data_IF_132397860323
#
_entry.id   IF_132397860323
#
_cell.length_a   1.000
_cell.length_b   1.000
_cell.length_c   1.000
_cell.angle_alpha   90.00
_cell.angle_beta   90.00
_cell.angle_gamma   90.00
#
_symmetry.space_group_name_H-M   'P 1'
#
loop_
_entity.id
_entity.type
_entity.pdbx_description
1 polymer ?
#
# COMPACT_ATOMS: atom_id res chain seq x y z
N UNK A 1 8.26 -0.69 -16.27
CA UNK A 1 8.61 -2.20 -16.81
C UNK A 1 7.13 -2.90 -16.26
N UNK A 2 7.52 -2.76 -14.76
CA UNK A 2 5.92 -3.97 -13.75
C UNK A 2 4.37 -3.05 -14.15
N UNK A 3 4.30 -1.40 -14.39
CA UNK A 3 2.86 -0.87 -15.01
C UNK A 3 2.61 -0.99 -16.65
N UNK A 4 3.61 -1.99 -17.42
CA UNK A 4 3.15 -2.16 -18.48
C UNK A 4 3.15 -3.52 -19.12
N UNK A 5 2.68 -3.99 -17.64
CA UNK A 5 2.54 -5.92 -17.99
C UNK A 5 0.74 -5.99 -18.09
N UNK A 6 0.64 -6.45 -19.39
CA UNK A 6 -0.11 -6.79 -19.77
C UNK A 6 -1.13 -7.87 -18.59
N UNK A 7 -2.64 -7.99 -18.88
CA UNK A 7 -3.25 -8.38 -17.14
C UNK A 7 -3.04 -10.06 -17.51
N UNK A 8 -3.42 -10.14 -19.30
CA UNK A 8 -3.24 -11.73 -19.25
C UNK A 8 -2.36 -11.71 -21.24
N UNK A 9 -2.13 -12.81 -21.63
CA UNK A 9 -1.68 -12.36 -23.18
C UNK A 9 -2.74 -11.94 -24.08
N UNK A 10 -2.20 -10.51 -24.92
CA UNK A 10 -3.49 -10.27 -25.67
C UNK A 10 -4.54 -9.11 -25.43
N UNK A 11 -4.55 -8.68 -23.55
CA UNK A 11 -5.20 -8.11 -23.13
C UNK A 11 -4.75 -6.42 -23.62
N UNK A 12 -5.66 -5.77 -24.30
CA UNK A 12 -5.31 -4.60 -24.79
C UNK A 12 -5.91 -3.44 -24.48
N UNK A 13 -7.13 -3.69 -23.64
CA UNK A 13 -7.98 -2.89 -22.69
C UNK A 13 -7.44 -2.36 -21.40
N UNK A 14 -6.86 -3.36 -20.59
CA UNK A 14 -6.15 -2.96 -19.46
C UNK A 14 -4.73 -3.86 -19.57
N UNK A 15 -3.51 -2.86 -18.90
CA UNK A 15 -2.58 -3.34 -18.13
C UNK A 15 -2.94 -3.69 -16.79
N UNK A 16 -2.00 -4.66 -16.50
CA UNK A 16 -2.75 -5.16 -15.01
C UNK A 16 -2.68 -4.36 -13.42
N UNK A 17 -1.38 -3.12 -14.07
CA UNK A 17 -1.47 -2.02 -13.06
C UNK A 17 -3.00 -1.27 -13.44
N UNK A 18 -3.55 -1.22 -14.19
CA UNK A 18 -4.86 0.10 -14.14
C UNK A 18 -5.92 -0.79 -13.89
N UNK A 19 -5.72 -2.34 -14.17
CA UNK A 19 -6.96 -2.75 -13.32
C UNK A 19 -7.18 -3.14 -12.14
N UNK A 20 -5.91 -3.55 -11.54
CA UNK A 20 -5.49 -3.71 -10.10
C UNK A 20 -6.13 -1.99 -9.00
N UNK A 21 -5.82 -1.21 -9.90
CA UNK A 21 -6.16 0.29 -9.37
C UNK A 21 -7.24 0.65 -9.52
N UNK A 22 -8.29 0.06 -10.11
CA UNK A 22 -9.97 0.30 -10.49
C UNK A 22 -9.91 -0.86 -9.25
N UNK A 23 -9.36 -1.90 -8.99
CA UNK A 23 -10.37 -2.38 -8.27
C UNK A 23 -10.44 -2.55 -7.01
N UNK A 24 -8.83 -1.71 -6.51
CA UNK A 24 -8.71 -1.01 -5.34
C UNK A 24 -9.63 0.02 -5.06
N UNK A 25 -10.38 0.89 -6.03
CA UNK A 25 -11.13 1.79 -6.04
C UNK A 25 -12.11 1.72 -5.39
N UNK A 26 -13.10 0.60 -6.39
CA UNK A 26 -14.19 0.11 -6.02
C UNK A 26 -14.41 -0.80 -4.79
N UNK A 27 -13.22 -1.17 -4.27
CA UNK A 27 -12.97 -1.82 -2.99
C UNK A 27 -13.10 -0.51 -2.34
N UNK A 28 -12.95 0.53 -1.92
CA UNK A 28 -12.51 1.76 -1.58
C UNK A 28 -14.10 2.52 -1.53
N UNK A 29 -14.76 2.91 -2.43
CA UNK A 29 -16.21 3.12 -2.57
C UNK A 29 -17.16 2.18 -1.55
N UNK A 30 -17.03 0.97 -2.42
CA UNK A 30 -18.07 0.24 -1.83
C UNK A 30 -17.93 -0.98 -0.49
N UNK A 31 -16.18 -0.08 0.56
CA UNK A 31 -16.25 -0.53 1.58
C UNK A 31 -16.24 -2.01 2.01
N UNK A 32 -15.80 -2.78 0.61
CA UNK A 32 -15.08 -4.38 0.13
C UNK A 32 -14.17 -4.45 1.57
N UNK A 33 -14.64 -5.54 2.42
CA UNK A 33 -13.45 -6.06 3.56
C UNK A 33 -12.33 -6.70 2.58
N UNK A 34 -11.50 -6.47 3.56
CA UNK A 34 -9.84 -7.41 2.95
C UNK A 34 -9.64 -8.77 2.75
N UNK A 35 -11.25 -9.90 3.15
CA UNK A 35 -11.43 -11.28 3.01
C UNK A 35 -11.88 -11.35 1.35
N UNK A 36 -13.56 -10.09 1.35
CA UNK A 36 -14.16 -10.50 0.61
C UNK A 36 -13.18 -10.10 -0.86
N UNK A 37 -12.35 -9.09 -0.82
CA UNK A 37 -11.85 -8.67 -2.45
C UNK A 37 -10.75 -10.00 -2.37
N UNK A 38 -10.18 -10.27 -1.33
CA UNK A 38 -8.97 -11.47 -1.87
C UNK A 38 -9.77 -12.46 -2.38
N UNK A 39 -10.98 -12.97 -1.82
CA UNK A 39 -11.67 -14.07 -2.48
C UNK A 39 -12.32 -13.79 -3.72
N UNK A 40 -12.54 -12.24 -4.18
CA UNK A 40 -13.11 -11.60 -5.57
C UNK A 40 -11.52 -11.63 -6.16
N UNK A 41 -10.37 -11.48 -5.91
CA UNK A 41 -9.15 -11.55 -6.96
C UNK A 41 -9.19 -13.03 -6.98
N UNK A 42 -9.60 -14.22 -6.02
CA UNK A 42 -8.50 -15.70 -6.85
C UNK A 42 -10.41 -15.83 -7.89
N UNK A 43 -11.36 -15.41 -7.01
CA UNK A 43 -12.36 -15.82 -8.93
C UNK A 43 -11.74 -15.32 -9.88
N UNK A 44 -11.42 -14.15 -10.09
CA UNK A 44 -10.76 -13.08 -11.46
C UNK A 44 -9.29 -14.03 -11.70
N UNK A 45 -8.85 -13.75 -11.15
CA UNK A 45 -7.41 -14.90 -11.64
C UNK A 45 -7.83 -16.39 -12.22
N UNK A 46 -9.25 -16.87 -11.52
CA UNK A 46 -9.49 -18.15 -12.07
C UNK A 46 -10.14 -18.43 -13.33
N UNK A 47 -10.89 -16.75 -13.50
CA UNK A 47 -11.52 -17.06 -14.61
C UNK A 47 -10.48 -16.15 -15.86
N UNK A 48 -9.89 -15.37 -15.37
CA UNK A 48 -8.85 -15.19 -16.69
C UNK A 48 -8.29 -15.91 -17.27
N UNK A 49 -8.10 -15.96 -18.67
CA UNK A 49 -7.29 -17.01 -19.67
C UNK A 49 -5.60 -16.75 -19.04
N UNK A 50 -5.03 -18.16 -18.86
CA UNK A 50 -3.82 -18.56 -18.28
C UNK A 50 -2.60 -18.14 -19.48
N UNK A 51 -1.66 -17.86 -19.01
CA UNK A 51 -1.30 -17.27 -17.98
C UNK A 51 -1.38 -16.16 -17.54
N UNK A 52 -2.21 -15.54 -16.52
CA UNK A 52 -2.64 -14.21 -15.96
C UNK A 52 -1.44 -13.45 -15.37
N UNK A 53 -1.15 -12.56 -14.67
CA UNK A 53 -0.46 -12.13 -13.27
C UNK A 53 -1.33 -11.20 -12.57
N UNK A 54 -2.65 -11.29 -12.59
CA UNK A 54 -3.39 -10.81 -11.31
C UNK A 54 -2.89 -11.26 -10.05
N UNK A 55 -2.95 -10.24 -8.87
CA UNK A 55 -3.01 -10.37 -7.37
C UNK A 55 -3.53 -11.61 -6.98
N UNK A 56 -3.37 -12.35 -6.32
CA UNK A 56 -4.36 -13.66 -5.53
C UNK A 56 -4.67 -13.40 -4.06
N UNK A 57 -4.54 -11.36 -3.79
CA UNK A 57 -4.53 -11.10 -2.54
C UNK A 57 -4.48 -9.76 -2.35
N UNK A 58 -5.55 -9.32 -1.37
CA UNK A 58 -4.93 -7.48 -1.27
C UNK A 58 -3.82 -7.53 -0.47
N UNK A 59 -3.23 -8.28 0.03
CA UNK A 59 -1.57 -7.64 0.23
C UNK A 59 -0.76 -7.94 -0.98
N UNK A 60 -1.03 -8.02 -1.75
CA UNK A 60 0.10 -8.56 -2.86
C UNK A 60 -0.26 -7.34 -4.09
N UNK A 61 -1.57 -7.35 -4.22
CA UNK A 61 -1.99 -5.94 -5.11
C UNK A 61 -1.54 -4.60 -4.44
N UNK A 62 -1.95 -4.72 -2.95
CA UNK A 62 -1.11 -3.33 -2.15
C UNK A 62 0.21 -3.36 -2.51
N UNK A 63 1.01 -4.07 -2.48
CA UNK A 63 2.66 -4.36 -2.25
C UNK A 63 2.89 -4.23 -4.27
N UNK A 64 2.08 -4.11 -5.16
CA UNK A 64 2.51 -4.34 -6.52
C UNK A 64 2.47 -2.45 -6.26
N UNK A 65 1.41 -1.75 -5.77
CA UNK A 65 1.13 -0.55 -5.44
C UNK A 65 2.34 0.54 -5.23
N UNK A 66 2.74 -0.89 -4.08
CA UNK A 66 3.94 0.20 -3.12
C UNK A 66 5.36 -0.20 -3.64
N UNK A 67 5.45 -1.20 -5.03
CA UNK A 67 6.56 -1.60 -5.77
C UNK A 67 6.97 -0.28 -7.01
N UNK A 68 5.79 0.28 -7.10
CA UNK A 68 5.25 1.29 -8.20
C UNK A 68 5.17 2.87 -7.30
N UNK A 69 5.54 2.75 -6.18
CA UNK A 69 6.25 3.89 -5.38
C UNK A 69 5.07 4.80 -5.29
N UNK A 70 4.04 3.93 -5.24
CA UNK A 70 2.54 4.53 -4.59
C UNK A 70 2.40 4.13 -3.67
N UNK A 71 2.60 3.53 -2.64
CA UNK A 71 2.65 3.36 -1.64
C UNK A 71 2.88 3.77 -0.60
N UNK A 72 2.68 3.28 0.72
CA UNK A 72 3.21 4.56 1.87
C UNK A 72 3.29 3.77 3.28
N UNK A 73 4.40 4.21 3.69
CA UNK A 73 4.79 3.39 5.38
C UNK A 73 3.79 4.00 6.45
N UNK A 74 3.51 3.10 6.83
CA UNK A 74 2.88 3.36 8.58
C UNK A 74 3.82 3.27 9.20
N UNK A 75 3.88 4.89 10.18
CA UNK A 75 4.62 5.16 11.12
C UNK A 75 3.71 4.64 12.32
N UNK A 76 4.29 4.41 13.50
CA UNK A 76 3.70 4.86 15.06
C UNK A 76 3.91 5.83 15.74
N UNK A 77 2.69 6.38 16.12
CA UNK A 77 2.61 7.61 16.65
C UNK A 77 2.12 7.68 17.88
N UNK A 78 2.80 8.60 18.94
CA UNK A 78 2.26 8.70 20.24
C UNK A 78 0.80 9.06 20.18
N UNK A 79 -0.01 9.06 20.94
CA UNK A 79 -1.46 9.59 20.92
C UNK A 79 -1.41 11.16 21.07
N UNK A 80 -0.55 11.87 22.06
CA UNK A 80 -0.24 12.85 22.10
C UNK A 80 0.79 13.45 20.98
N UNK A 81 1.04 12.70 20.16
CA UNK A 81 1.90 13.15 18.69
C UNK A 81 3.46 13.89 18.94
N UNK A 82 3.73 13.56 20.73
CA UNK A 82 5.00 13.91 21.04
C UNK A 82 6.13 12.98 20.46
N UNK A 83 5.99 11.82 19.50
CA UNK A 83 6.97 11.01 18.94
C UNK A 83 6.68 10.43 17.99
N UNK A 84 7.45 10.57 17.21
CA UNK A 84 7.04 9.21 15.96
C UNK A 84 8.39 7.83 16.42
N UNK A 85 7.58 6.78 16.45
CA UNK A 85 8.29 5.24 17.10
C UNK A 85 9.11 4.64 16.17
N UNK A 86 9.75 5.59 15.30
CA UNK A 86 10.75 4.79 14.42
C UNK A 86 11.94 5.60 14.70
N UNK A 87 13.03 4.89 14.00
CA UNK A 87 14.67 5.22 14.20
C UNK A 87 15.11 4.85 15.68
N UNK A 88 15.62 5.86 16.32
CA UNK A 88 15.61 5.44 18.53
C UNK A 88 14.82 4.99 18.67
N UNK A 89 13.95 5.36 18.44
CA UNK A 89 11.93 4.95 18.88
C UNK A 89 11.81 3.77 18.48
N UNK A 90 12.13 3.20 17.72
CA UNK A 90 11.53 1.94 17.12
C UNK A 90 10.98 0.85 18.27
N UNK A 91 12.15 0.53 19.06
CA UNK A 91 11.55 -0.66 20.00
C UNK A 91 10.98 0.23 21.21
N UNK A 92 10.70 1.35 21.24
CA UNK A 92 10.19 1.79 22.54
C UNK A 92 8.45 1.42 22.86
N UNK A 93 8.07 0.90 23.80
CA UNK A 93 6.67 0.35 24.12
C UNK A 93 5.57 1.56 24.59
N UNK A 94 7.07 2.79 25.05
CA UNK A 94 5.95 3.88 25.65
C UNK A 94 6.73 5.19 25.13
N UNK A 95 5.78 5.81 25.12
CA UNK A 95 6.82 7.22 24.87
C UNK A 95 7.67 7.88 26.13
N UNK A 96 8.67 8.24 25.59
CA UNK A 96 9.90 8.61 26.29
C UNK A 96 9.42 9.95 26.73
N UNK A 97 8.21 11.01 26.33
CA UNK A 97 8.14 12.60 27.05
C UNK A 97 6.95 12.80 27.60
N UNK A 98 5.89 11.87 27.39
CA UNK A 98 4.57 11.95 27.78
C UNK A 98 4.15 10.17 28.74
N UNK A 99 4.98 9.47 28.45
CA UNK A 99 5.10 7.97 29.44
C UNK A 99 3.61 7.54 28.55
N UNK A 100 3.20 7.93 28.02
CA UNK A 100 1.47 7.16 26.93
C UNK A 100 2.22 5.99 26.63
N UNK A 101 1.34 4.98 26.48
CA UNK A 101 1.90 3.53 25.67
C UNK A 101 1.54 3.76 23.87
N UNK A 102 2.40 3.19 23.29
CA UNK A 102 2.32 2.75 21.91
C UNK A 102 1.21 2.45 21.30
N UNK A 103 0.87 1.27 22.02
CA UNK A 103 -0.30 0.23 22.26
C UNK A 103 -1.77 0.22 22.73
N UNK A 104 -2.92 -0.41 22.24
CA UNK A 104 -4.12 -0.01 22.47
C UNK A 104 -4.71 -1.22 23.69
N UNK A 105 -3.68 -2.37 23.29
CA UNK A 105 -3.90 -3.38 24.24
C UNK A 105 -2.77 -4.07 24.27
N UNK A 106 -1.48 -4.04 25.00
CA UNK A 106 -0.33 -4.59 25.20
C UNK A 106 -0.52 -6.33 25.44
N UNK A 107 -1.36 -6.62 26.02
CA UNK A 107 -1.55 -8.12 26.37
C UNK A 107 -2.08 -8.76 25.09
N UNK A 108 -3.11 -8.45 24.70
CA UNK A 108 -3.77 -9.48 23.35
C UNK A 108 -3.28 -8.80 21.77
N UNK A 109 -3.06 -8.14 21.14
CA UNK A 109 -2.86 -7.73 20.16
C UNK A 109 -2.11 -5.90 19.62
N UNK A 110 -0.90 -5.77 19.70
CA UNK A 110 -0.42 -4.99 19.44
C UNK A 110 -0.63 -3.98 18.45
N UNK A 111 -1.94 -3.46 18.43
CA UNK A 111 -2.56 -2.24 17.50
C UNK A 111 -2.19 -1.21 18.11
N UNK A 112 -1.16 -0.70 16.93
CA UNK A 112 -1.00 1.07 17.38
C UNK A 112 -1.92 2.03 17.91
N UNK A 113 -1.69 2.28 19.02
CA UNK A 113 -2.97 3.76 19.37
C UNK A 113 -3.14 4.67 18.10
N UNK A 114 -2.35 4.83 17.57
CA UNK A 114 -2.54 6.37 16.42
C UNK A 114 -1.34 5.92 15.33
N UNK A 115 -1.60 5.78 14.30
CA UNK A 115 -0.32 5.51 12.77
C UNK A 115 -0.58 6.88 11.99
N UNK A 116 0.47 7.52 11.40
CA UNK A 116 1.00 8.20 10.60
C UNK A 116 1.22 7.30 9.60
N UNK A 117 0.40 7.42 8.06
CA UNK A 117 0.90 7.06 6.59
C UNK A 117 1.77 7.98 6.04
N UNK A 118 3.39 8.01 5.84
CA UNK A 118 4.18 8.70 5.44
C UNK A 118 4.67 8.32 3.97
N UNK A 119 4.18 8.92 2.97
CA UNK A 119 4.56 8.85 1.55
C UNK A 119 5.90 9.16 1.51
N UNK A 120 6.92 8.64 1.12
CA UNK A 120 8.11 8.52 0.78
C UNK A 120 8.71 9.39 -0.73
N UNK A 121 9.31 10.30 -0.34
CA UNK A 121 9.65 11.79 -0.96
C UNK A 121 10.68 11.14 -2.22
N UNK A 122 11.53 10.47 -1.91
CA UNK A 122 12.46 9.86 -2.54
C UNK A 122 12.23 9.15 -4.00
N UNK A 123 11.95 8.04 -4.04
CA UNK A 123 10.81 7.50 -5.21
C UNK A 123 10.05 8.43 -6.15
N UNK A 124 9.32 9.31 -5.36
CA UNK A 124 8.31 9.97 -6.19
C UNK A 124 9.32 10.76 -6.81
N UNK A 125 9.82 11.64 -6.17
CA UNK A 125 11.09 12.70 -7.17
C UNK A 125 11.99 11.87 -7.58
N UNK A 126 12.36 10.66 -7.39
CA UNK A 126 13.61 9.78 -9.02
C UNK A 126 12.34 9.84 -10.16
N UNK A 127 11.15 9.60 -9.81
CA UNK A 127 9.84 9.54 -10.92
C UNK A 127 9.79 10.65 -11.31
N UNK A 128 9.51 11.57 -10.78
CA UNK A 128 9.34 13.21 -11.29
C UNK A 128 10.61 13.33 -11.96
N UNK A 129 11.51 13.27 -11.80
CA UNK A 129 12.80 13.81 -12.94
C UNK A 129 13.74 12.56 -13.43
N UNK A 130 12.75 11.53 -13.67
CA UNK A 130 13.52 10.68 -14.73
C UNK A 130 13.31 10.73 -15.89
N UNK A 131 12.89 12.14 -16.57
CA UNK A 131 13.11 12.45 -17.60
C UNK A 131 12.93 13.71 -18.02
N UNK A 132 13.52 14.84 -18.59
CA UNK A 132 13.51 16.10 -19.44
C UNK A 132 11.94 15.95 -19.30
N UNK A 133 11.09 15.53 -20.10
CA UNK A 133 9.52 15.24 -20.30
C UNK A 133 9.21 15.17 -19.00
N UNK A 134 8.86 14.60 -18.06
CA UNK A 134 8.48 14.11 -17.54
C UNK A 134 8.90 15.26 -16.05
N UNK A 135 9.97 16.05 -16.00
CA UNK A 135 10.02 17.09 -14.99
C UNK A 135 9.75 18.34 -15.49
N UNK A 136 9.10 18.40 -16.82
CA UNK A 136 8.77 19.91 -17.55
C UNK A 136 7.20 19.58 -17.18
N UNK A 137 7.10 17.96 -17.71
CA UNK A 137 5.20 18.18 -16.76
C UNK A 137 4.92 17.88 -15.79
N UNK A 138 5.90 18.32 -14.61
CA UNK A 138 5.55 18.13 -12.94
C UNK A 138 5.13 19.83 -12.17
#
# INVERSE_FOLDING_TARGET
KEAMRHLYHGCTKFSRFSFVVNLLHLKLCHRITNSAFTDILKLLAEAFPQPNTLPKSYDYAKNLLKELGLGYESIHVCINNCVLFRKQYAKHDNCPVCGMPRWKDPARKKIPQKVLRHFPLVPRLKRTFLSKKASEEA
#
